data_IF_261115284947
#
_entry.id   IF_261115284947
#
_cell.length_a   1.000
_cell.length_b   1.000
_cell.length_c   1.000
_cell.angle_alpha   90.00
_cell.angle_beta   90.00
_cell.angle_gamma   90.00
#
_symmetry.space_group_name_H-M   'P 1'
#
loop_
_entity.id
_entity.type
_entity.pdbx_description
1 polymer ?
#
# COMPACT_ATOMS: atom_id res chain seq x y z
N UNK A 1 -7.04 -1.62 20.42
CA UNK A 1 -7.35 -0.57 20.11
C UNK A 1 -8.53 -0.97 18.62
N UNK A 2 -9.57 -0.70 18.47
CA UNK A 2 -10.34 -0.34 16.90
C UNK A 2 -9.53 0.51 16.02
N UNK A 3 -8.98 0.07 14.84
CA UNK A 3 -8.42 0.24 13.89
C UNK A 3 -9.56 0.80 12.69
N UNK A 4 -10.58 0.43 12.69
CA UNK A 4 -11.76 0.81 11.77
C UNK A 4 -12.45 1.84 11.94
N UNK A 5 -12.07 3.39 11.12
CA UNK A 5 -12.27 4.61 11.40
C UNK A 5 -13.75 4.62 10.45
N UNK A 6 -14.91 5.20 10.91
CA UNK A 6 -15.82 5.74 10.07
C UNK A 6 -15.43 6.76 9.44
N UNK A 7 -15.68 7.12 7.98
CA UNK A 7 -14.68 8.30 7.27
C UNK A 7 -15.87 9.39 7.82
N UNK A 8 -16.88 9.12 7.62
CA UNK A 8 -17.70 10.16 8.07
C UNK A 8 -17.61 11.16 9.62
N UNK A 9 -17.29 10.32 10.05
CA UNK A 9 -17.20 10.93 11.65
C UNK A 9 -15.32 11.96 12.08
N UNK A 10 -15.30 12.43 12.96
CA UNK A 10 -14.43 13.43 12.76
C UNK A 10 -13.14 12.20 13.94
N UNK A 11 -13.21 11.29 13.44
CA UNK A 11 -12.27 10.53 13.76
C UNK A 11 -11.34 10.57 12.66
N UNK A 12 -10.14 10.15 12.68
CA UNK A 12 -9.51 9.71 11.60
C UNK A 12 -8.27 8.86 11.81
N UNK A 13 -7.64 8.36 11.09
CA UNK A 13 -6.17 7.70 11.16
C UNK A 13 -5.07 8.37 10.73
N UNK A 14 -4.14 8.64 12.28
CA UNK A 14 -3.11 9.70 12.39
C UNK A 14 -2.35 10.00 10.75
N UNK A 15 -1.97 11.07 10.22
CA UNK A 15 -1.38 10.97 9.45
C UNK A 15 0.14 10.16 9.54
N UNK A 16 0.44 10.89 10.96
CA UNK A 16 2.10 10.25 11.69
C UNK A 16 2.14 8.62 11.70
N UNK A 17 1.34 7.61 10.90
CA UNK A 17 1.24 6.53 11.06
C UNK A 17 2.20 5.92 10.01
N UNK A 18 3.23 6.63 9.22
CA UNK A 18 4.12 6.45 8.34
C UNK A 18 3.71 5.62 7.12
N UNK A 19 4.89 5.03 6.72
CA UNK A 19 4.25 4.68 4.90
C UNK A 19 3.66 3.56 5.16
N UNK A 20 2.91 3.74 4.00
CA UNK A 20 1.81 2.42 3.72
C UNK A 20 2.16 1.59 2.76
N UNK A 21 2.50 0.57 2.35
CA UNK A 21 3.17 -0.29 1.95
C UNK A 21 2.19 -1.28 1.29
N UNK A 22 1.63 -1.37 -0.14
CA UNK A 22 0.71 -2.28 -0.96
C UNK A 22 1.61 -3.09 -1.60
N UNK A 23 1.03 -4.62 -1.35
CA UNK A 23 1.74 -5.90 -2.41
C UNK A 23 0.64 -6.01 -2.89
N UNK A 24 1.08 -5.67 -4.41
CA UNK A 24 0.17 -5.92 -5.82
C UNK A 24 -0.48 -4.62 -5.50
N UNK A 25 -0.01 -3.53 -5.74
CA UNK A 25 -1.04 -2.19 -5.55
C UNK A 25 -1.94 -1.91 -6.76
N UNK A 26 -1.24 -2.31 -8.22
CA UNK A 26 -2.09 -2.07 -9.29
C UNK A 26 -3.50 -2.85 -9.48
N UNK A 27 -3.81 -3.51 -8.24
CA UNK A 27 -4.91 -4.91 -8.24
C UNK A 27 -6.59 -3.91 -8.33
N UNK A 28 -7.63 -4.60 -8.85
CA UNK A 28 -8.69 -2.84 -8.96
C UNK A 28 -8.86 -2.79 -7.60
N UNK A 29 -9.17 -3.40 -6.88
CA UNK A 29 -9.42 -2.79 -5.01
C UNK A 29 -8.59 -2.44 -4.67
N UNK A 30 -7.21 -2.60 -4.75
CA UNK A 30 -6.06 -1.81 -4.25
C UNK A 30 -5.90 -0.37 -4.77
N UNK A 31 -5.68 -0.42 -6.02
CA UNK A 31 -5.49 0.84 -6.91
C UNK A 31 -6.07 1.81 -5.96
N UNK A 32 -7.41 1.56 -5.65
CA UNK A 32 -8.70 2.86 -5.59
C UNK A 32 -8.14 3.06 -3.70
N UNK A 33 -7.66 1.97 -3.15
CA UNK A 33 -7.69 2.33 -1.81
C UNK A 33 -5.99 3.27 -1.42
N UNK A 34 -4.99 2.79 -2.56
CA UNK A 34 -4.13 3.65 -2.85
C UNK A 34 -4.38 4.84 -2.53
N UNK A 35 -4.66 5.10 -4.09
CA UNK A 35 -4.97 6.49 -4.57
C UNK A 35 -6.27 7.45 -3.34
N UNK A 36 -7.02 6.87 -2.45
CA UNK A 36 -7.81 7.69 -1.82
C UNK A 36 -6.98 8.24 -0.85
N UNK A 37 -6.20 7.17 0.07
CA UNK A 37 -4.93 7.39 1.01
C UNK A 37 -3.76 8.28 0.53
N UNK A 38 -3.52 8.44 -0.14
CA UNK A 38 -2.56 8.93 -1.30
C UNK A 38 -3.18 10.70 -1.03
N UNK A 39 -4.44 10.77 -1.31
CA UNK A 39 -5.43 12.26 -1.61
C UNK A 39 -5.14 12.62 -0.39
N UNK A 40 -5.79 11.56 0.99
CA UNK A 40 -5.83 12.22 2.28
C UNK A 40 -4.56 13.04 2.65
N UNK A 41 -3.49 12.67 2.29
CA UNK A 41 -2.24 13.47 2.50
C UNK A 41 -1.04 12.12 3.69
N UNK A 42 -1.51 10.38 3.31
CA UNK A 42 -0.67 9.50 3.46
C UNK A 42 0.36 9.14 2.52
N UNK A 43 1.51 8.76 3.53
CA UNK A 43 3.03 8.69 2.78
C UNK A 43 2.18 7.13 2.18
N UNK A 44 2.25 6.74 0.68
CA UNK A 44 1.33 5.40 -0.19
C UNK A 44 2.33 5.05 -0.91
N UNK A 45 2.98 3.64 -1.01
CA UNK A 45 3.69 3.38 -1.22
C UNK A 45 3.44 2.08 -1.90
N UNK A 46 4.01 1.20 -3.09
CA UNK A 46 4.02 -0.32 -3.51
C UNK A 46 4.46 -0.76 -4.02
N UNK A 47 4.68 -2.23 -4.73
CA UNK A 47 5.06 -2.37 -5.70
C UNK A 47 3.61 -3.46 -6.22
N UNK A 48 4.35 -4.11 -7.62
CA UNK A 48 3.32 -5.21 -8.67
C UNK A 48 4.32 -5.45 -9.60
N UNK A 49 4.09 -6.66 -9.81
CA UNK A 49 4.99 -7.74 -10.93
C UNK A 49 4.63 -6.98 -12.08
N UNK A 50 3.00 -6.38 -12.43
CA UNK A 50 2.72 -5.85 -13.47
C UNK A 50 2.48 -4.57 -13.91
N UNK A 51 3.26 -4.08 -14.62
CA UNK A 51 2.74 -2.60 -15.45
C UNK A 51 1.63 -2.63 -15.72
N UNK A 52 0.49 -2.57 -15.06
CA UNK A 52 -0.51 -1.87 -15.95
C UNK A 52 -1.08 -0.43 -15.76
N UNK A 53 -2.07 -0.88 -16.32
CA UNK A 53 -2.60 1.00 -16.09
C UNK A 53 -3.13 2.19 -15.07
N UNK A 54 -3.37 0.67 -14.08
CA UNK A 54 -3.32 1.33 -12.63
C UNK A 54 -2.18 1.80 -12.07
N UNK A 55 -1.34 1.37 -12.35
CA UNK A 55 -0.26 1.56 -11.94
C UNK A 55 0.68 2.76 -12.63
N UNK A 56 0.18 2.67 -13.69
CA UNK A 56 0.63 3.94 -14.59
C UNK A 56 -0.04 5.14 -13.80
N UNK A 57 -0.81 4.54 -13.75
CA UNK A 57 -2.06 6.20 -12.76
C UNK A 57 -1.52 6.51 -11.61
N UNK A 58 -1.37 5.90 -10.55
CA UNK A 58 -0.92 5.78 -9.62
C UNK A 58 0.74 6.73 -9.38
N UNK A 59 1.50 5.92 -9.95
CA UNK A 59 2.89 6.72 -10.47
C UNK A 59 2.78 8.04 -10.42
N UNK A 60 1.61 8.86 -12.09
CA UNK A 60 1.57 9.74 -12.23
C UNK A 60 1.29 11.15 -11.35
N UNK A 61 1.00 10.71 -9.90
CA UNK A 61 0.63 10.80 -9.03
C UNK A 61 1.36 11.00 -7.78
N UNK A 62 2.37 10.42 -8.42
CA UNK A 62 3.97 10.58 -7.29
C UNK A 62 3.76 9.40 -6.20
N UNK A 63 2.91 8.18 -6.47
CA UNK A 63 3.15 7.13 -5.57
C UNK A 63 4.38 6.77 -5.78
N UNK A 64 5.46 6.06 -5.34
CA UNK A 64 6.74 5.42 -5.53
C UNK A 64 6.06 3.89 -6.01
N UNK A 65 6.21 3.78 -6.74
CA UNK A 65 5.94 1.70 -6.70
C UNK A 65 7.36 1.31 -7.92
N UNK A 66 7.15 -0.04 -7.09
CA UNK A 66 8.44 -1.15 -7.60
C UNK A 66 7.65 -1.64 -8.22
N UNK A 67 8.60 -1.88 -9.08
CA UNK A 67 8.35 -2.93 -10.73
C UNK A 67 8.42 -4.79 -10.34
N UNK A 68 8.54 -4.82 -9.10
CA UNK A 68 9.06 -6.26 -8.50
C UNK A 68 8.63 -6.45 -7.01
N UNK A 69 8.69 -7.73 -6.60
CA UNK A 69 8.75 -7.82 -5.12
C UNK A 69 10.30 -7.99 -4.28
N UNK A 70 10.46 -7.71 -3.35
CA UNK A 70 12.13 -7.78 -2.77
C UNK A 70 11.84 -6.86 -1.41
N UNK A 71 11.92 -7.62 -0.36
CA UNK A 71 11.57 -7.62 1.14
C UNK A 71 12.89 -5.75 1.25
N UNK A 72 13.06 -5.50 0.74
CA UNK A 72 13.73 -4.33 0.75
C UNK A 72 12.91 -3.13 1.00
N UNK A 73 11.61 -2.91 -0.21
CA UNK A 73 10.91 -2.39 -0.78
C UNK A 73 9.64 -1.95 0.71
N UNK A 74 9.97 -2.54 1.92
CA UNK A 74 9.30 -2.43 2.90
C UNK A 74 9.70 -1.02 3.80
N UNK A 75 10.91 -1.26 3.81
CA UNK A 75 11.77 0.46 4.37
C UNK A 75 11.31 0.57 5.56
N UNK A 76 10.57 1.54 6.12
CA UNK A 76 10.15 2.19 7.24
C UNK A 76 8.53 2.08 6.94
N UNK A 77 7.91 1.48 6.08
CA UNK A 77 6.40 1.02 6.18
C UNK A 77 6.23 0.48 7.70
N UNK A 78 5.55 1.10 7.91
CA UNK A 78 4.20 0.86 9.29
C UNK A 78 3.16 -0.25 9.08
N UNK A 79 2.39 0.33 7.96
CA UNK A 79 1.55 -0.80 7.64
C UNK A 79 1.67 -1.58 6.06
N UNK A 80 0.99 -2.43 6.18
CA UNK A 80 1.39 -3.15 4.97
C UNK A 80 0.14 -3.79 4.23
N UNK A 81 -0.90 -3.66 3.23
CA UNK A 81 -2.15 -4.47 2.70
C UNK A 81 -1.68 -4.98 1.45
N UNK A 82 -1.95 -6.16 1.35
CA UNK A 82 -2.21 -7.45 0.47
C UNK A 82 -3.59 -7.78 0.45
N UNK A 83 -3.68 -8.41 -0.90
CA UNK A 83 -4.80 -8.63 -1.81
C UNK A 83 -4.87 -10.13 -1.33
N UNK A 84 -5.91 -11.29 -1.19
CA UNK A 84 -6.22 -12.38 -1.46
C UNK A 84 -5.08 -13.12 -2.53
N UNK A 85 -4.96 -12.47 -3.79
CA UNK A 85 -4.33 -12.88 -4.63
C UNK A 85 -2.77 -13.16 -4.47
N UNK A 86 -2.08 -12.11 -3.63
CA UNK A 86 -0.71 -12.74 -3.13
C UNK A 86 -0.54 -13.95 -2.62
N UNK A 87 0.69 -14.25 -3.55
CA UNK A 87 1.03 -15.73 -2.92
C UNK A 87 1.76 -15.72 -1.57
N UNK A 88 2.21 -16.65 -0.39
CA UNK A 88 1.99 -16.34 0.77
C UNK A 88 4.19 -16.61 0.56
N UNK A 89 4.74 -16.75 -0.14
CA UNK A 89 6.06 -16.85 -0.79
C UNK A 89 6.32 -15.34 -0.83
N UNK A 90 5.27 -14.79 -1.41
CA UNK A 90 6.26 -12.94 -1.79
C UNK A 90 6.50 -12.83 -0.90
N UNK A 91 7.70 -11.97 -1.55
CA UNK A 91 9.13 -11.79 -0.24
C UNK A 91 8.89 -10.59 0.54
N UNK A 92 7.60 -9.65 0.11
CA UNK A 92 7.32 -8.67 0.81
C UNK A 92 6.57 -9.05 2.14
N UNK A 93 5.40 -10.11 1.61
CA UNK A 93 4.93 -10.53 2.83
C UNK A 93 5.41 -11.29 4.08
N UNK A 94 6.33 -12.46 3.08
CA UNK A 94 7.54 -12.43 4.45
C UNK A 94 7.70 -11.88 5.49
N UNK A 95 8.29 -10.64 4.89
CA UNK A 95 9.03 -9.62 5.27
C UNK A 95 8.30 -9.38 6.36
N UNK A 96 7.21 -9.01 5.99
CA UNK A 96 6.01 -7.93 6.73
C UNK A 96 5.82 -8.86 8.24
N UNK A 97 5.92 -10.13 7.58
CA UNK A 97 5.09 -11.06 9.34
C UNK A 97 6.32 -11.08 9.85
N UNK A 98 8.06 -10.74 9.56
CA UNK A 98 8.41 -11.37 10.31
C UNK A 98 9.00 -10.00 11.28
N UNK A 99 8.60 -9.07 10.76
CA UNK A 99 8.63 -7.27 12.10
C UNK A 99 7.17 -7.69 12.78
#
# INVERSE_FOLDING_TARGET
MNNILPLHNKTRIPLAVGAIHFVGIGGIGMSGIAEILHHLGYTVQGSDAVENANVKRLRARGINIWASHDAAHLGDATVVVISSAIKKDNPELVAARDK
#
